data_IF_738128936144
#
_entry.id   IF_738128936144
#
_cell.length_a   1.000
_cell.length_b   1.000
_cell.length_c   1.000
_cell.angle_alpha   90.00
_cell.angle_beta   90.00
_cell.angle_gamma   90.00
#
_symmetry.space_group_name_H-M   'P 1'
#
loop_
_entity.id
_entity.type
_entity.pdbx_description
1 polymer ?
#
# COMPACT_ATOMS: atom_id res chain seq x y z
N UNK A 1 -4.05 26.16 -37.62
CA UNK A 1 -4.94 25.04 -37.30
C UNK A 1 -4.79 25.37 -35.61
N UNK A 2 -5.39 25.71 -34.83
CA UNK A 2 -4.58 25.17 -33.06
C UNK A 2 -5.54 23.89 -32.88
N UNK A 3 -4.55 23.61 -32.56
CA UNK A 3 -5.07 21.84 -31.91
C UNK A 3 -5.87 22.20 -30.37
N UNK A 4 -6.90 22.86 -30.33
CA UNK A 4 -7.56 22.34 -29.00
C UNK A 4 -8.32 21.43 -28.96
N UNK A 5 -7.71 20.03 -28.82
CA UNK A 5 -7.65 19.03 -28.10
C UNK A 5 -7.14 18.40 -26.66
N UNK A 6 -6.59 19.34 -26.06
CA UNK A 6 -5.28 18.82 -24.90
C UNK A 6 -6.06 19.72 -23.52
N UNK A 7 -7.03 20.64 -23.75
CA UNK A 7 -6.92 20.92 -22.55
C UNK A 7 -7.99 20.53 -21.23
N UNK A 8 -8.88 19.96 -22.05
CA UNK A 8 -9.91 19.60 -21.15
C UNK A 8 -9.52 18.19 -20.40
N UNK A 9 -8.73 17.16 -21.02
CA UNK A 9 -8.33 15.89 -20.20
C UNK A 9 -7.28 16.44 -19.34
N UNK A 10 -6.28 17.59 -19.62
CA UNK A 10 -5.40 17.90 -18.66
C UNK A 10 -5.88 18.33 -17.55
N UNK A 11 -6.91 19.43 -17.63
CA UNK A 11 -7.44 20.28 -16.56
C UNK A 11 -8.15 18.82 -15.77
N UNK A 12 -8.97 17.79 -16.19
CA UNK A 12 -9.29 16.57 -15.64
C UNK A 12 -8.47 16.57 -14.42
N UNK A 13 -7.44 15.65 -14.86
CA UNK A 13 -5.99 15.03 -14.66
C UNK A 13 -5.58 16.28 -13.74
N UNK A 14 -5.53 17.39 -13.09
CA UNK A 14 -5.27 18.54 -12.72
C UNK A 14 -6.15 18.64 -11.39
N UNK A 15 -7.43 18.70 -11.77
CA UNK A 15 -8.69 18.61 -10.85
C UNK A 15 -8.99 17.35 -10.17
N UNK A 16 -8.70 16.40 -10.76
CA UNK A 16 -8.51 14.75 -10.26
C UNK A 16 -7.69 14.60 -8.93
N UNK A 17 -6.30 15.09 -9.69
CA UNK A 17 -4.93 15.27 -8.76
C UNK A 17 -5.33 15.94 -7.47
N UNK A 18 -5.85 16.95 -7.61
CA UNK A 18 -6.63 18.36 -6.20
C UNK A 18 -7.33 17.75 -5.34
N UNK A 19 -8.09 16.33 -5.95
CA UNK A 19 -9.17 16.06 -4.94
C UNK A 19 -8.80 14.56 -4.13
N UNK A 20 -7.76 14.32 -5.01
CA UNK A 20 -6.76 12.88 -4.30
C UNK A 20 -5.78 13.75 -3.86
N UNK A 21 -5.79 13.32 -2.38
CA UNK A 21 -4.21 13.33 -1.54
C UNK A 21 -3.03 13.08 -1.96
N UNK A 22 -3.54 12.13 -2.97
CA UNK A 22 -1.98 11.38 -3.52
C UNK A 22 -1.65 11.77 -4.84
N UNK A 23 -0.27 12.12 -4.17
CA UNK A 23 0.37 13.19 -5.35
C UNK A 23 1.38 11.77 -5.66
N UNK A 24 1.43 10.53 -5.33
CA UNK A 24 2.35 9.88 -5.68
C UNK A 24 2.02 8.92 -7.04
N UNK A 25 2.77 9.16 -8.23
CA UNK A 25 2.33 8.34 -9.18
C UNK A 25 1.98 6.87 -9.21
N UNK A 26 2.79 6.41 -8.37
CA UNK A 26 2.55 4.39 -7.63
C UNK A 26 0.84 4.37 -7.25
N UNK A 27 0.63 5.16 -6.27
CA UNK A 27 -0.57 4.96 -5.93
C UNK A 27 -1.88 5.19 -6.77
N UNK A 28 -1.90 6.37 -7.76
CA UNK A 28 -2.37 6.91 -8.74
C UNK A 28 -2.35 5.09 -9.72
N UNK A 29 -1.31 4.71 -10.09
CA UNK A 29 -1.26 3.52 -10.92
C UNK A 29 -2.01 2.62 -10.29
N UNK A 30 -2.13 2.51 -9.23
CA UNK A 30 -2.58 1.13 -8.46
C UNK A 30 -4.00 1.53 -8.08
N UNK A 31 -4.40 2.66 -8.14
CA UNK A 31 -5.88 2.94 -8.01
C UNK A 31 -6.62 2.50 -9.75
N UNK A 32 -6.09 3.10 -10.55
CA UNK A 32 -6.16 2.30 -11.87
C UNK A 32 -6.41 0.70 -11.91
N UNK A 33 -5.49 0.09 -11.14
CA UNK A 33 -5.16 -1.62 -11.03
C UNK A 33 -6.60 -1.66 -10.34
N UNK A 34 -7.01 -1.24 -9.80
CA UNK A 34 -7.88 -1.86 -8.28
C UNK A 34 -9.61 -1.43 -9.25
N UNK A 35 -9.76 -0.38 -9.87
CA UNK A 35 -10.18 0.35 -10.59
C UNK A 35 -10.92 -0.71 -11.85
N UNK A 36 -9.80 -1.39 -12.23
CA UNK A 36 -10.13 -2.31 -13.45
C UNK A 36 -10.03 -4.16 -12.72
N UNK A 37 -9.60 -3.87 -12.04
CA UNK A 37 -9.00 -5.41 -11.53
C UNK A 37 -9.63 -6.08 -10.26
N UNK A 38 -10.03 -5.03 -9.39
CA UNK A 38 -10.51 -5.01 -8.11
C UNK A 38 -11.54 -6.03 -7.98
N UNK A 39 -11.95 -6.83 -7.17
CA UNK A 39 -13.07 -6.97 -6.99
C UNK A 39 -13.73 -6.18 -6.03
N UNK A 40 -15.56 -5.73 -6.35
CA UNK A 40 -16.14 -4.48 -5.39
C UNK A 40 -16.34 -5.25 -4.24
N UNK A 41 -15.73 -3.80 -2.60
CA UNK A 41 -15.63 -4.13 -1.81
C UNK A 41 -16.50 -2.53 -1.07
N UNK A 42 -17.14 -3.51 0.22
CA UNK A 42 -17.82 -1.96 0.83
C UNK A 42 -16.84 -1.67 1.64
N UNK A 43 -16.62 -0.52 1.60
CA UNK A 43 -16.23 0.51 2.77
C UNK A 43 -16.33 1.37 3.22
N UNK A 44 -16.52 1.61 4.42
CA UNK A 44 -16.86 2.95 5.12
C UNK A 44 -15.56 3.41 6.24
N UNK A 45 -16.63 4.54 6.92
CA UNK A 45 -15.43 5.68 7.91
C UNK A 45 -14.83 4.47 9.12
N UNK A 46 -15.71 3.29 9.48
CA UNK A 46 -14.84 2.61 10.22
C UNK A 46 -13.67 1.68 9.92
N UNK A 47 -13.20 2.07 8.17
CA UNK A 47 -12.36 1.39 8.15
C UNK A 47 -11.42 2.50 8.28
N UNK A 48 -11.13 3.32 7.63
CA UNK A 48 -10.36 4.66 8.01
C UNK A 48 -9.78 5.02 9.52
N UNK A 49 -11.09 4.78 10.29
CA UNK A 49 -10.95 4.58 11.93
C UNK A 49 -10.02 3.86 12.49
N UNK A 50 -10.31 2.73 12.09
CA UNK A 50 -9.88 1.58 12.65
C UNK A 50 -8.09 1.42 12.29
N UNK A 51 -7.41 1.42 10.98
CA UNK A 51 -6.23 1.52 10.61
C UNK A 51 -5.59 2.37 11.56
N UNK A 52 -5.52 3.67 11.61
CA UNK A 52 -4.83 4.54 12.81
C UNK A 52 -4.79 3.86 13.86
N UNK A 53 -5.96 3.17 14.84
CA UNK A 53 -5.89 2.71 15.94
C UNK A 53 -4.94 0.84 15.97
N UNK A 54 -4.82 0.93 15.06
CA UNK A 54 -4.15 -0.37 14.81
C UNK A 54 -2.68 -0.35 15.99
N UNK A 55 -2.44 -1.61 16.22
CA UNK A 55 -1.60 -2.10 17.34
C UNK A 55 -0.21 -2.18 16.74
N UNK A 56 0.53 -1.79 17.36
CA UNK A 56 2.49 -1.76 16.56
C UNK A 56 2.37 -3.31 16.25
N UNK A 57 1.85 -4.35 16.64
CA UNK A 57 1.37 -5.70 16.76
C UNK A 57 1.16 -6.01 15.23
N UNK A 58 -0.13 -5.29 14.97
CA UNK A 58 -1.29 -5.11 13.96
C UNK A 58 -0.16 -4.48 12.68
N UNK A 59 0.40 -3.66 13.07
CA UNK A 59 1.32 -2.70 11.83
C UNK A 59 2.27 -3.65 11.46
N UNK A 60 3.25 -4.55 12.17
CA UNK A 60 4.40 -5.37 12.37
C UNK A 60 3.94 -6.80 11.24
N UNK A 61 2.55 -6.88 11.72
CA UNK A 61 2.08 -7.97 10.95
C UNK A 61 1.62 -7.82 9.18
N UNK A 62 0.98 -7.11 9.42
CA UNK A 62 0.48 -6.43 8.03
C UNK A 62 2.03 -5.79 6.89
N UNK A 63 2.58 -5.28 7.71
CA UNK A 63 4.13 -5.14 7.00
C UNK A 63 4.85 -6.75 7.24
N UNK A 64 4.78 -7.74 7.21
CA UNK A 64 5.30 -8.79 7.21
C UNK A 64 4.09 -9.40 6.41
N UNK A 65 3.12 -9.41 6.32
CA UNK A 65 2.30 -9.69 5.13
C UNK A 65 2.88 -9.55 3.78
N UNK A 66 2.90 -8.26 3.78
CA UNK A 66 3.43 -7.43 2.05
C UNK A 66 4.53 -7.66 2.26
N UNK A 67 5.62 -8.12 2.70
CA UNK A 67 6.85 -8.49 2.75
C UNK A 67 6.85 -9.96 2.28
N UNK A 68 6.37 -10.79 2.36
CA UNK A 68 6.14 -11.91 2.33
C UNK A 68 5.23 -12.20 0.76
N UNK A 69 3.99 -11.77 0.98
CA UNK A 69 3.49 -11.45 -0.23
C UNK A 69 4.29 -10.75 -1.62
N UNK A 70 5.42 -9.92 -1.39
CA UNK A 70 6.14 -9.29 -2.15
C UNK A 70 7.55 -9.93 -2.30
N UNK A 71 8.01 -11.07 -1.88
CA UNK A 71 9.07 -11.62 -1.74
C UNK A 71 10.04 -11.52 -2.76
N UNK A 72 9.17 -11.91 -4.07
CA UNK A 72 10.07 -12.06 -5.37
C UNK A 72 10.79 -9.99 -5.66
N UNK A 73 10.08 -9.33 -5.25
CA UNK A 73 10.13 -8.03 -5.94
C UNK A 73 10.70 -7.53 -4.34
N UNK A 74 11.09 -7.54 -3.25
CA UNK A 74 11.44 -7.53 -2.18
C UNK A 74 12.98 -7.88 -2.17
N UNK A 75 13.15 -9.45 -2.50
CA UNK A 75 14.58 -10.29 -2.61
C UNK A 75 15.56 -9.29 -3.71
N UNK A 76 14.82 -8.96 -5.33
CA UNK A 76 15.47 -8.05 -6.08
C UNK A 76 15.61 -6.83 -5.77
N UNK A 77 15.23 -5.85 -4.67
CA UNK A 77 15.40 -4.79 -4.22
C UNK A 77 16.60 -5.16 -2.98
N UNK A 78 16.74 -6.02 -2.40
CA UNK A 78 17.15 -6.40 -1.25
C UNK A 78 18.80 -7.02 -1.70
N UNK A 79 19.28 -7.43 -2.90
CA UNK A 79 20.66 -7.91 -3.52
C UNK A 79 21.86 -7.20 -2.98
N UNK A 80 21.62 -5.53 -2.55
CA UNK A 80 22.91 -4.89 -2.35
C UNK A 80 22.91 -4.82 -0.72
N UNK A 81 22.42 -5.25 0.05
CA UNK A 81 22.25 -5.08 1.45
C UNK A 81 21.50 -3.63 2.15
N UNK A 82 20.54 -3.69 3.35
CA UNK A 82 19.88 -3.49 3.94
C UNK A 82 18.84 -2.79 3.48
N UNK A 83 17.52 -2.70 4.20
CA UNK A 83 16.31 -2.14 3.46
C UNK A 83 16.78 -0.32 3.34
N UNK A 84 16.43 -0.33 2.14
CA UNK A 84 16.83 1.36 1.54
C UNK A 84 15.71 1.89 1.67
N UNK A 85 15.54 3.32 0.95
CA UNK A 85 14.49 4.15 1.32
C UNK A 85 13.26 3.65 -0.25
N UNK A 86 13.72 3.23 -0.83
CA UNK A 86 12.66 2.22 -2.21
C UNK A 86 12.52 1.12 -1.34
N UNK A 87 12.55 0.35 -0.69
CA UNK A 87 11.93 -0.50 0.00
C UNK A 87 10.96 -0.03 1.14
N UNK A 88 11.44 0.73 1.91
CA UNK A 88 10.20 1.32 2.95
C UNK A 88 9.39 2.53 2.50
N UNK A 89 9.67 3.05 1.30
CA UNK A 89 8.49 3.34 0.24
C UNK A 89 7.58 2.76 -0.52
N UNK A 90 8.13 1.30 -0.60
CA UNK A 90 6.93 0.42 -1.19
C UNK A 90 6.32 -0.26 -0.45
N UNK A 91 6.81 -0.27 1.09
CA UNK A 91 6.51 -1.12 1.88
C UNK A 91 4.85 0.30 2.39
N UNK A 92 5.46 0.81 2.84
CA UNK A 92 4.70 2.85 3.30
C UNK A 92 3.37 2.69 2.39
N UNK A 93 3.87 2.59 0.74
CA UNK A 93 2.53 2.71 -0.04
C UNK A 93 1.66 1.82 0.04
N UNK A 94 1.77 0.40 0.20
CA UNK A 94 1.41 -0.97 0.58
C UNK A 94 0.77 -0.89 1.55
N UNK A 95 1.13 -0.14 2.41
CA UNK A 95 -0.20 0.17 3.72
C UNK A 95 -0.89 0.85 3.62
N UNK A 96 -0.69 2.15 3.01
CA UNK A 96 -1.63 3.40 2.49
C UNK A 96 -2.72 2.66 1.38
N UNK A 97 -2.88 1.54 0.70
CA UNK A 97 -3.30 1.10 -0.10
C UNK A 97 -4.78 0.08 0.79
N UNK A 98 -3.71 -0.29 2.26
CA UNK A 98 -4.47 -1.16 3.06
C UNK A 98 -5.36 -0.11 3.40
N UNK A 99 -4.87 1.05 4.29
CA UNK A 99 -5.58 2.19 4.69
C UNK A 99 -6.88 1.98 3.89
N UNK A 100 -7.14 2.56 2.99
CA UNK A 100 -7.90 3.20 1.75
C UNK A 100 -8.79 1.68 1.81
N UNK A 101 -8.39 0.55 2.06
CA UNK A 101 -9.83 -0.58 1.58
C UNK A 101 -9.15 -0.75 0.18
N UNK A 102 -8.55 -0.62 -0.68
CA UNK A 102 -8.00 -0.93 -1.97
C UNK A 102 -7.24 -2.06 -2.09
N UNK A 103 -6.67 -2.37 -0.87
CA UNK A 103 -5.72 -3.63 -0.60
C UNK A 103 -6.28 -4.75 0.37
N UNK A 104 -6.32 -5.78 0.83
CA UNK A 104 -6.53 -6.64 1.64
C UNK A 104 -5.78 -8.16 1.14
N UNK A 105 -5.52 -8.90 2.81
CA UNK A 105 -5.35 -9.87 3.08
C UNK A 105 -5.48 -11.29 2.76
N UNK A 106 -5.37 -11.81 1.46
CA UNK A 106 -5.99 -12.77 1.23
C UNK A 106 -5.73 -14.40 2.17
N UNK A 107 -5.90 -15.63 1.55
CA UNK A 107 -5.08 -17.03 2.07
C UNK A 107 -3.79 -16.65 1.64
N UNK A 108 -2.58 -17.64 2.76
CA UNK A 108 -1.77 -18.05 1.43
C UNK A 108 -0.62 -16.93 1.62
N UNK A 109 -0.67 -15.73 1.91
CA UNK A 109 0.02 -14.35 1.75
C UNK A 109 -0.39 -13.88 0.35
N UNK A 110 -1.35 -13.91 -0.35
CA UNK A 110 -2.01 -13.23 -1.20
C UNK A 110 -2.45 -11.72 -0.88
N UNK A 111 -1.92 -11.16 -1.80
CA UNK A 111 -2.25 -9.27 -1.95
C UNK A 111 -3.70 -9.26 -3.02
N UNK A 112 -5.08 -9.14 -2.17
CA UNK A 112 -6.27 -9.19 -2.71
C UNK A 112 -6.84 -7.94 -3.56
N UNK A 113 -6.24 -7.07 -4.91
CA UNK A 113 -6.67 -5.78 -4.72
C UNK A 113 -8.55 -5.94 -5.12
N UNK A 114 -8.62 -4.37 -4.44
CA UNK A 114 -10.46 -4.04 -4.10
C UNK A 114 -10.98 -2.99 -4.43
N UNK A 115 -11.55 -3.13 -5.48
CA UNK A 115 -12.25 -1.51 -5.77
C UNK A 115 -13.10 -1.10 -4.54
N UNK A 116 -13.13 -0.54 -3.51
CA UNK A 116 -13.58 0.01 -2.59
C UNK A 116 -15.21 1.00 -2.96
N UNK A 117 -16.18 0.44 -2.71
CA UNK A 117 -17.44 1.05 -2.83
C UNK A 117 -17.99 2.02 -1.57
N UNK A 118 -17.97 3.33 -1.62
CA UNK A 118 -17.89 3.55 0.17
C UNK A 118 -17.30 5.46 -0.37
N UNK A 119 -17.47 6.24 1.29
CA UNK A 119 -16.64 7.53 0.75
C UNK A 119 -15.48 7.50 1.03
N UNK A 120 -14.38 8.49 0.61
CA UNK A 120 -13.38 8.65 1.01
C UNK A 120 -13.32 9.00 2.07
N UNK A 121 -11.78 8.88 3.06
CA UNK A 121 -11.54 9.30 4.03
C UNK A 121 -11.08 10.85 4.22
N UNK A 122 -11.84 11.49 5.37
CA UNK A 122 -12.30 12.57 5.37
C UNK A 122 -10.42 13.44 5.69
N UNK A 123 -10.09 14.40 5.90
CA UNK A 123 -8.76 15.00 5.72
C UNK A 123 -8.01 14.72 6.81
N UNK A 124 -9.12 14.18 7.94
CA UNK A 124 -8.40 14.16 9.78
C UNK A 124 -8.26 12.68 9.32
N UNK A 125 -9.11 12.08 9.06
CA UNK A 125 -8.87 10.39 8.80
C UNK A 125 -7.46 10.38 8.08
N UNK A 126 -7.23 10.90 7.54
CA UNK A 126 -6.33 10.46 6.16
C UNK A 126 -4.70 11.12 6.93
N UNK A 127 -4.75 12.31 7.71
CA UNK A 127 -3.40 12.87 8.35
C UNK A 127 -3.61 11.53 9.35
N UNK A 128 -4.32 11.07 10.39
CA UNK A 128 -4.68 10.26 10.99
C UNK A 128 -3.67 8.84 10.25
N UNK A 129 -4.44 8.39 8.81
CA UNK A 129 -3.82 7.13 8.82
C UNK A 129 -2.15 7.66 8.51
N UNK A 130 -1.81 8.79 7.97
CA UNK A 130 -0.49 9.38 7.65
C UNK A 130 0.65 8.78 8.82
N UNK A 131 -0.46 9.97 9.87
CA UNK A 131 0.77 9.89 11.36
C UNK A 131 0.43 8.69 11.75
N UNK A 132 0.30 7.58 11.74
CA UNK A 132 0.11 6.45 11.65
C UNK A 132 1.11 5.20 11.08
N UNK A 133 1.18 5.52 9.81
CA UNK A 133 2.09 4.66 9.14
C UNK A 133 3.47 5.71 9.31
N UNK A 134 3.92 6.93 9.48
CA UNK A 134 5.27 7.41 9.71
C UNK A 134 5.68 6.99 11.03
N UNK A 135 4.56 6.95 11.59
CA UNK A 135 5.39 6.42 13.48
C UNK A 135 5.49 4.93 13.35
N UNK A 136 5.15 4.85 12.33
CA UNK A 136 5.79 2.80 12.40
C UNK A 136 6.97 2.55 11.29
N UNK A 137 7.08 3.69 10.80
CA UNK A 137 8.29 3.10 9.73
C UNK A 137 9.76 2.92 10.38
N UNK A 138 10.20 3.22 10.83
CA UNK A 138 10.93 2.94 12.02
C UNK A 138 11.18 0.83 11.91
N UNK A 139 10.13 0.33 11.85
CA UNK A 139 9.37 -0.78 11.96
C UNK A 139 9.70 -1.97 11.13
N UNK A 140 9.86 -1.40 9.77
CA UNK A 140 9.72 -2.25 8.47
C UNK A 140 11.21 -2.83 8.00
N UNK A 141 12.04 -2.34 8.98
CA UNK A 141 13.14 -3.24 8.58
C UNK A 141 13.06 -4.36 9.97
N UNK A 142 12.58 -4.21 11.31
CA UNK A 142 12.40 -5.26 11.89
C UNK A 142 11.98 -6.42 11.24
N UNK A 143 10.40 -5.66 10.95
CA UNK A 143 9.53 -6.50 9.84
C UNK A 143 10.23 -7.62 9.10
N UNK A 144 10.83 -6.91 8.29
CA UNK A 144 11.78 -7.84 7.33
C UNK A 144 12.98 -8.31 7.43
N UNK A 145 13.19 -8.42 8.64
CA UNK A 145 14.35 -9.19 9.31
C UNK A 145 13.62 -10.72 10.00
N UNK A 146 12.53 -9.80 10.45
CA UNK A 146 11.87 -11.37 10.91
C UNK A 146 11.21 -12.31 10.13
N UNK A 147 10.39 -11.58 8.98
CA UNK A 147 9.93 -12.35 8.09
C UNK A 147 10.84 -13.22 6.96
N UNK A 148 11.63 -12.25 6.80
CA UNK A 148 12.38 -12.91 5.27
C UNK A 148 13.21 -13.30 5.83
N UNK A 149 13.73 -13.69 6.79
CA UNK A 149 14.62 -14.83 7.12
C UNK A 149 14.05 -16.51 7.48
N UNK A 150 12.39 -16.16 7.87
CA UNK A 150 11.97 -17.51 8.30
C UNK A 150 11.54 -18.54 7.03
N UNK A 151 11.94 -17.70 5.67
CA UNK A 151 11.56 -18.19 4.44
C UNK A 151 12.54 -19.10 3.80
N UNK A 152 13.83 -18.49 3.96
CA UNK A 152 15.02 -19.20 3.61
C UNK A 152 15.67 -20.59 4.40
N UNK A 153 14.79 -20.28 5.75
CA UNK A 153 15.60 -21.76 6.25
C UNK A 153 14.29 -22.97 5.96
N UNK A 154 13.02 -22.65 5.13
CA UNK A 154 12.33 -23.50 4.60
C UNK A 154 12.46 -24.10 3.01
N UNK A 155 13.36 -23.65 2.57
CA UNK A 155 13.93 -23.51 0.99
C UNK A 155 15.39 -24.57 1.18
N UNK A 156 16.08 -24.53 2.42
CA UNK A 156 16.80 -25.61 2.85
C UNK A 156 16.92 -26.81 3.16
N UNK A 157 15.24 -27.06 3.77
CA UNK A 157 14.62 -28.81 3.94
C UNK A 157 13.86 -29.41 2.96
N UNK A 158 14.06 -28.85 1.70
CA UNK A 158 13.67 -29.57 0.55
C UNK A 158 14.62 -30.05 -0.66
N UNK A 159 15.56 -30.77 -0.07
CA UNK A 159 16.46 -31.44 -0.98
C UNK A 159 17.03 -32.62 0.22
#
# INVERSE_FOLDING_TARGET
MCNMGNSAEHLVLEKLIDASNDSDPFLLAMDRVCEKKGHTEKVDHEVFQAFPQSTDKEMSGMMCFIIIARRNVVNRMMDDNAPDEDFITLVTNMLLLVARGRLWFGDEFELVYAKPIGPSPTPEEWDAIHQRIDNTRHMIGEAYLACGQASSENSQKTV
#
